data_IF_946761186293
#
_entry.id   IF_946761186293
#
_cell.length_a   1.000
_cell.length_b   1.000
_cell.length_c   1.000
_cell.angle_alpha   90.00
_cell.angle_beta   90.00
_cell.angle_gamma   90.00
#
_symmetry.space_group_name_H-M   'P 1'
#
loop_
_entity.id
_entity.type
_entity.pdbx_description
1 polymer ?
#
# COMPACT_ATOMS: atom_id res chain seq x y z
N UNK A 1 -15.81 -18.78 6.88
CA UNK A 1 -15.04 -18.55 5.51
C UNK A 1 -16.15 -18.11 3.84
N UNK A 2 -16.46 -19.74 3.88
CA UNK A 2 -16.56 -19.85 2.34
C UNK A 2 -17.93 -19.09 2.50
N UNK A 3 -19.22 -18.63 3.49
CA UNK A 3 -20.56 -18.12 2.92
C UNK A 3 -19.81 -16.24 2.88
N UNK A 4 -18.80 -16.30 3.49
CA UNK A 4 -18.03 -14.69 2.81
C UNK A 4 -17.55 -14.47 1.68
N UNK A 5 -17.16 -15.25 1.08
CA UNK A 5 -16.13 -15.45 0.21
C UNK A 5 -17.03 -15.46 -0.75
N UNK A 6 -18.21 -16.06 -0.69
CA UNK A 6 -19.27 -16.11 -1.85
C UNK A 6 -19.85 -14.84 -2.37
N UNK A 7 -19.49 -13.89 -0.88
CA UNK A 7 -20.20 -12.66 -1.55
C UNK A 7 -19.68 -11.62 -2.17
N UNK A 8 -17.88 -11.96 -1.85
CA UNK A 8 -17.01 -10.71 -2.43
C UNK A 8 -17.41 -10.43 -4.15
N UNK A 9 -17.05 -9.31 -4.80
CA UNK A 9 -16.92 -9.35 -6.32
C UNK A 9 -16.39 -10.74 -6.63
N UNK A 10 -16.64 -10.77 -8.12
CA UNK A 10 -15.86 -11.79 -8.43
C UNK A 10 -13.96 -11.62 -8.95
N UNK A 11 -13.71 -10.77 -9.21
CA UNK A 11 -12.31 -10.43 -8.80
C UNK A 11 -11.89 -10.50 -7.44
N UNK A 12 -11.97 -10.39 -6.82
CA UNK A 12 -11.53 -10.64 -4.90
C UNK A 12 -11.35 -12.25 -4.84
N UNK A 13 -12.79 -12.93 -5.43
CA UNK A 13 -12.87 -14.31 -5.55
C UNK A 13 -11.84 -15.15 -6.43
N UNK A 14 -11.50 -14.49 -7.81
CA UNK A 14 -10.88 -14.89 -8.69
C UNK A 14 -9.52 -15.25 -7.82
N UNK A 15 -8.90 -13.16 -7.05
CA UNK A 15 -7.52 -14.10 -7.02
C UNK A 15 -7.23 -14.28 -5.84
N UNK A 16 -8.45 -15.07 -4.60
CA UNK A 16 -8.16 -15.54 -3.56
C UNK A 16 -8.68 -17.15 -3.92
N UNK A 17 -8.57 -17.67 -5.18
CA UNK A 17 -8.78 -18.88 -5.70
C UNK A 17 -7.82 -19.46 -6.28
N UNK A 18 -6.62 -18.34 -6.70
CA UNK A 18 -5.58 -18.66 -7.16
C UNK A 18 -4.26 -19.75 -6.76
N UNK A 19 -4.26 -19.18 -5.45
CA UNK A 19 -3.56 -19.77 -3.60
C UNK A 19 -4.82 -20.86 -3.54
N UNK A 20 -4.70 -22.48 -3.56
CA UNK A 20 -5.40 -23.28 -3.33
C UNK A 20 -4.84 -23.82 -1.71
N UNK A 21 -3.87 -23.58 -1.14
CA UNK A 21 -2.91 -24.25 -0.44
C UNK A 21 -3.10 -23.23 0.74
N UNK A 22 -3.17 -22.00 0.54
CA UNK A 22 -3.15 -20.62 1.83
C UNK A 22 -4.48 -21.42 2.54
N UNK A 23 -3.86 -20.97 3.61
CA UNK A 23 -4.62 -21.06 5.11
C UNK A 23 -5.14 -20.44 5.51
N UNK A 24 -6.52 -20.06 6.13
CA UNK A 24 -7.53 -19.39 6.63
C UNK A 24 -6.43 -17.90 6.63
N UNK A 25 -5.76 -17.61 7.73
CA UNK A 25 -4.96 -16.59 7.66
C UNK A 25 -4.43 -15.91 6.56
N UNK A 26 -3.82 -16.88 6.08
CA UNK A 26 -2.65 -16.33 4.28
C UNK A 26 -3.89 -15.85 3.46
N UNK A 27 -5.30 -16.19 3.34
CA UNK A 27 -6.16 -15.95 2.55
C UNK A 27 -6.85 -14.55 3.06
N UNK A 28 -6.79 -14.46 4.28
CA UNK A 28 -6.77 -12.84 4.61
C UNK A 28 -5.90 -11.77 4.23
N UNK A 29 -4.92 -12.61 4.24
CA UNK A 29 -3.53 -11.57 4.34
C UNK A 29 -3.66 -11.12 2.39
N UNK A 30 -4.26 -12.14 1.54
CA UNK A 30 -4.05 -12.18 -0.03
C UNK A 30 -5.33 -11.09 -0.21
N UNK A 31 -6.32 -11.26 0.55
CA UNK A 31 -7.64 -10.52 0.67
C UNK A 31 -7.31 -8.94 0.98
N UNK A 32 -6.67 -8.59 2.40
CA UNK A 32 -6.49 -7.11 2.65
C UNK A 32 -5.59 -6.53 1.63
N UNK A 33 -4.54 -7.61 1.16
CA UNK A 33 -3.15 -6.77 0.32
C UNK A 33 -3.97 -6.37 -0.99
N UNK A 34 -4.50 -7.29 -1.61
CA UNK A 34 -5.42 -7.14 -2.93
C UNK A 34 -6.31 -5.81 -2.54
N UNK A 35 -7.29 -5.82 -1.80
CA UNK A 35 -7.98 -4.37 -1.87
C UNK A 35 -7.23 -3.31 -1.76
N UNK A 36 -6.16 -3.42 -0.40
CA UNK A 36 -5.32 -1.89 -0.67
C UNK A 36 -4.47 -1.32 -1.61
N UNK A 37 -3.97 -2.39 -2.74
CA UNK A 37 -3.63 -2.39 -3.94
C UNK A 37 -4.65 -2.02 -4.63
N UNK A 38 -5.53 -2.50 -5.17
CA UNK A 38 -6.57 -2.26 -5.81
C UNK A 38 -7.02 -0.80 -5.53
N UNK A 39 -7.46 -0.59 -4.09
CA UNK A 39 -7.90 1.23 -3.56
C UNK A 39 -6.74 1.96 -4.13
N UNK A 40 -5.37 1.68 -3.64
CA UNK A 40 -4.19 2.20 -4.09
C UNK A 40 -4.28 2.76 -6.27
N UNK A 41 -4.61 1.80 -6.93
CA UNK A 41 -4.65 1.97 -8.36
C UNK A 41 -5.63 3.00 -8.62
N UNK A 42 -6.71 2.96 -8.04
CA UNK A 42 -8.04 3.87 -8.21
C UNK A 42 -8.30 4.74 -7.49
N UNK A 43 -7.12 5.76 -7.49
CA UNK A 43 -7.42 6.88 -6.47
C UNK A 43 -9.06 7.93 -7.19
N UNK A 44 -9.00 7.63 -8.23
CA UNK A 44 -10.10 8.72 -8.88
C UNK A 44 -11.50 8.32 -8.67
N UNK A 45 -11.74 6.79 -8.11
CA UNK A 45 -13.12 6.33 -7.79
C UNK A 45 -13.29 7.13 -6.29
N UNK A 46 -13.99 7.81 -6.31
CA UNK A 46 -14.43 9.07 -5.28
C UNK A 46 -16.10 8.79 -4.63
N UNK A 47 -15.79 8.82 -3.85
CA UNK A 47 -17.38 9.25 -2.98
C UNK A 47 -17.33 10.87 -2.08
N UNK A 48 -18.65 10.88 -1.56
CA UNK A 48 -18.75 11.87 -0.60
C UNK A 48 -19.29 11.08 0.63
N UNK A 49 -18.87 11.64 2.09
CA UNK A 49 -19.17 10.91 2.96
C UNK A 49 -20.36 11.66 3.39
N UNK A 50 -20.72 11.22 4.73
CA UNK A 50 -21.95 12.08 5.17
C UNK A 50 -21.32 13.55 5.88
N UNK A 51 -20.37 13.70 6.25
CA UNK A 51 -19.69 14.89 6.41
C UNK A 51 -19.16 15.90 5.45
N UNK A 52 -19.82 15.40 4.25
CA UNK A 52 -19.35 16.21 2.90
C UNK A 52 -17.89 16.31 2.15
N UNK A 53 -16.89 15.40 3.02
CA UNK A 53 -15.81 14.95 3.00
C UNK A 53 -15.11 13.84 1.57
N UNK A 54 -14.33 14.04 0.61
CA UNK A 54 -14.61 13.31 -0.09
C UNK A 54 -13.05 12.42 0.12
N UNK A 55 -13.49 11.22 -0.16
CA UNK A 55 -13.00 9.76 0.13
C UNK A 55 -12.86 8.93 -0.90
N UNK A 56 -11.48 8.31 -1.23
CA UNK A 56 -10.84 7.36 -2.32
C UNK A 56 -10.85 6.19 -1.44
N UNK A 57 -10.46 4.98 -2.72
CA UNK A 57 -10.80 3.79 -1.97
C UNK A 57 -9.04 3.37 -0.97
N UNK A 58 -8.23 4.04 -0.88
CA UNK A 58 -6.79 4.55 0.09
C UNK A 58 -6.73 3.55 1.47
N UNK A 59 -6.18 2.70 1.56
CA UNK A 59 -6.31 1.99 2.91
C UNK A 59 -4.77 2.02 3.35
N UNK A 60 -4.97 2.32 4.61
CA UNK A 60 -4.21 1.87 5.30
C UNK A 60 -4.16 1.00 6.29
N UNK A 61 -3.01 0.00 5.44
CA UNK A 61 -3.29 -2.16 6.29
C UNK A 61 -2.10 -2.15 7.30
N UNK A 62 -2.14 -2.15 8.07
CA UNK A 62 -1.12 -2.85 9.55
C UNK A 62 -1.20 -4.55 9.57
N UNK A 63 -0.50 -5.60 8.93
CA UNK A 63 -0.49 -6.85 9.33
C UNK A 63 0.81 -7.30 10.50
N UNK A 64 0.10 -7.93 11.09
CA UNK A 64 0.72 -8.31 12.22
C UNK A 64 1.05 -9.73 12.51
N UNK A 65 2.06 -10.35 13.05
CA UNK A 65 2.02 -11.79 13.39
C UNK A 65 3.31 -12.17 13.73
N UNK A 66 3.32 -13.61 14.15
CA UNK A 66 4.75 -14.15 14.54
C UNK A 66 5.61 -14.38 14.10
N UNK A 67 6.54 -14.06 14.00
CA UNK A 67 7.75 -14.95 12.54
C UNK A 67 7.25 -16.02 12.06
N UNK A 68 7.21 -16.49 10.72
CA UNK A 68 6.91 -17.80 10.35
C UNK A 68 5.33 -18.04 10.37
N UNK A 69 4.63 -16.54 10.36
CA UNK A 69 3.29 -16.63 10.10
C UNK A 69 2.68 -16.83 8.37
N UNK A 70 3.63 -16.91 7.99
CA UNK A 70 3.59 -16.79 6.22
C UNK A 70 2.59 -15.17 5.70
N UNK A 71 3.11 -14.30 6.93
CA UNK A 71 3.15 -12.70 6.40
C UNK A 71 3.43 -12.44 5.24
N UNK A 72 4.53 -12.69 4.04
CA UNK A 72 5.08 -13.01 3.01
C UNK A 72 3.11 -12.76 1.93
N UNK A 73 2.42 -13.31 2.24
CA UNK A 73 1.08 -13.78 1.52
C UNK A 73 0.33 -12.37 1.03
N UNK A 74 1.15 -11.08 2.38
CA UNK A 74 0.50 -9.67 1.25
C UNK A 74 1.56 -9.28 0.21
N UNK A 75 2.55 -10.54 -0.29
CA UNK A 75 2.63 -9.59 -2.00
C UNK A 75 1.99 -9.63 -3.25
N UNK A 76 1.07 -10.66 -2.63
CA UNK A 76 0.08 -11.05 -4.09
C UNK A 76 -0.17 -9.51 -4.32
N UNK A 77 -0.64 -8.63 -3.76
CA UNK A 77 -1.23 -7.25 -4.00
C UNK A 77 -0.29 -6.48 -4.39
N UNK A 78 0.96 -6.71 -4.57
CA UNK A 78 2.45 -6.01 -4.93
C UNK A 78 2.32 -6.29 -6.56
N UNK A 79 2.07 -7.08 -6.99
CA UNK A 79 2.07 -7.83 -8.76
C UNK A 79 0.75 -6.39 -9.21
N UNK A 80 -0.43 -6.70 -8.60
CA UNK A 80 -1.30 -5.26 -9.07
C UNK A 80 -0.23 -4.15 -9.25
N UNK A 81 0.33 -3.50 -8.48
CA UNK A 81 1.40 -2.33 -7.84
C UNK A 81 2.48 -2.47 -9.12
N UNK A 82 3.24 -3.30 -8.64
CA UNK A 82 4.06 -3.57 -10.18
C UNK A 82 3.61 -3.32 -11.50
N UNK A 83 2.44 -4.08 -11.57
CA UNK A 83 2.13 -3.89 -13.51
C UNK A 83 1.68 -2.29 -13.51
N UNK A 84 0.77 -2.29 -12.39
CA UNK A 84 0.74 -0.19 -12.52
C UNK A 84 1.85 0.68 -12.77
N UNK A 85 2.81 0.48 -12.06
CA UNK A 85 3.90 0.92 -11.77
C UNK A 85 5.19 1.44 -13.36
N UNK A 86 4.99 -0.19 -13.91
CA UNK A 86 5.19 -0.62 -15.29
C UNK A 86 4.78 0.49 -16.26
N UNK A 87 3.26 0.21 -16.35
CA UNK A 87 2.06 1.35 -17.18
C UNK A 87 2.62 2.60 -17.19
N UNK A 88 3.01 3.11 -16.01
CA UNK A 88 3.22 4.71 -15.87
C UNK A 88 4.34 5.20 -15.85
N UNK A 89 5.24 4.61 -15.61
CA UNK A 89 7.28 4.51 -15.55
C UNK A 89 6.94 4.60 -17.74
N UNK A 90 6.27 3.92 -18.44
CA UNK A 90 6.18 3.75 -19.78
C UNK A 90 5.55 4.92 -20.65
N UNK A 91 4.85 5.63 -19.65
CA UNK A 91 3.94 6.47 -20.13
C UNK A 91 4.63 8.02 -19.68
N UNK A 92 5.22 7.94 -18.58
CA UNK A 92 6.58 9.07 -18.28
C UNK A 92 7.22 9.36 -19.03
N UNK A 93 8.03 8.27 -19.42
CA UNK A 93 9.66 8.45 -20.12
C UNK A 93 9.96 9.72 -20.63
N UNK A 94 9.40 10.77 -20.89
CA UNK A 94 9.63 11.88 -21.73
C UNK A 94 9.50 13.09 -21.02
N UNK A 95 9.16 13.10 -19.68
CA UNK A 95 9.25 14.57 -19.25
C UNK A 95 10.60 14.53 -18.01
N UNK A 96 10.98 15.47 -18.52
CA UNK A 96 12.61 16.18 -17.73
C UNK A 96 11.95 16.50 -16.54
N UNK A 97 12.35 15.96 -15.23
CA UNK A 97 12.23 15.94 -13.95
C UNK A 97 13.15 17.01 -13.48
N UNK A 98 13.11 17.80 -12.72
CA UNK A 98 13.60 18.97 -12.20
C UNK A 98 14.95 17.63 -11.19
N UNK A 99 16.18 18.46 -11.37
CA UNK A 99 17.12 18.02 -11.48
C UNK A 99 17.19 17.43 -9.31
N UNK A 100 17.29 16.65 -8.96
CA UNK A 100 17.09 16.45 -7.57
C UNK A 100 15.87 15.30 -6.64
N UNK A 101 14.64 15.80 -7.75
CA UNK A 101 13.80 15.14 -7.25
C UNK A 101 13.45 13.71 -7.79
N UNK A 102 13.01 12.51 -7.29
CA UNK A 102 12.90 10.81 -7.60
C UNK A 102 12.10 10.90 -8.99
N UNK A 103 12.12 10.41 -9.56
CA UNK A 103 11.82 9.58 -10.75
C UNK A 103 10.13 8.99 -10.50
N UNK A 104 9.49 9.13 -11.09
CA UNK A 104 7.80 8.63 -10.79
C UNK A 104 8.05 7.15 -10.43
N UNK A 105 7.24 7.23 -9.38
CA UNK A 105 7.32 5.35 -8.85
C UNK A 105 5.91 5.50 -8.07
N UNK A 106 4.76 4.26 -7.81
CA UNK A 106 3.89 4.15 -7.76
C UNK A 106 3.72 3.44 -6.19
N UNK A 107 5.32 2.26 -6.04
CA UNK A 107 5.86 1.73 -4.99
C UNK A 107 6.52 3.12 -4.12
N UNK A 108 6.23 3.37 -2.70
CA UNK A 108 7.17 4.17 -2.04
C UNK A 108 8.15 3.34 -1.55
N UNK A 109 9.17 3.52 -1.16
CA UNK A 109 10.31 2.14 -0.18
C UNK A 109 9.69 2.98 1.18
N UNK A 110 9.35 2.03 1.98
CA UNK A 110 9.24 2.41 3.49
C UNK A 110 10.15 3.01 4.32
N UNK A 111 11.86 2.75 4.16
CA UNK A 111 12.25 3.59 4.58
C UNK A 111 13.01 5.02 4.10
N UNK A 112 12.01 5.09 3.18
CA UNK A 112 12.25 6.85 2.59
C UNK A 112 11.71 8.01 4.16
N UNK A 113 12.71 8.98 4.11
CA UNK A 113 12.63 10.24 4.74
C UNK A 113 11.55 10.77 4.22
N UNK A 114 10.62 11.61 5.21
CA UNK A 114 9.91 12.49 5.22
C UNK A 114 9.25 13.55 3.78
N UNK A 115 11.01 14.32 3.52
CA UNK A 115 11.17 15.02 2.61
C UNK A 115 11.01 13.98 1.31
N UNK A 116 11.53 13.29 0.85
CA UNK A 116 11.67 12.38 -0.02
C UNK A 116 10.52 11.76 -0.49
N UNK A 117 9.38 11.42 1.19
CA UNK A 117 7.76 10.68 0.53
C UNK A 117 7.10 12.32 0.19
N UNK A 118 7.42 13.14 0.44
CA UNK A 118 6.96 14.71 0.31
C UNK A 118 7.09 14.50 -1.22
N UNK A 119 8.44 14.22 -1.60
CA UNK A 119 8.89 14.72 -3.09
C UNK A 119 8.45 13.71 -4.06
N UNK A 120 7.69 12.68 -3.51
CA UNK A 120 7.28 11.42 -4.64
C UNK A 120 5.98 11.96 -4.32
N UNK A 121 5.45 12.01 -3.58
CA UNK A 121 3.94 12.54 -3.58
C UNK A 121 3.53 13.70 -4.60
N UNK A 122 4.50 14.67 -4.76
CA UNK A 122 4.65 15.65 -5.68
C UNK A 122 4.64 15.40 -7.06
N UNK A 123 5.71 15.05 -7.20
CA UNK A 123 6.48 14.20 -8.67
C UNK A 123 4.95 12.93 -9.29
N UNK A 124 4.30 12.26 -8.20
CA UNK A 124 3.59 11.50 -8.63
C UNK A 124 2.20 12.54 -9.13
N UNK A 125 2.07 13.30 -8.39
CA UNK A 125 0.70 14.54 -8.28
C UNK A 125 -0.61 14.29 -7.97
N UNK A 126 -1.46 14.81 -8.20
CA UNK A 126 -3.09 14.83 -7.55
C UNK A 126 -3.77 13.52 -8.08
N UNK A 127 -4.46 12.86 -6.95
CA UNK A 127 -5.03 11.36 -7.86
C UNK A 127 -4.17 10.52 -8.58
N UNK A 128 -3.43 10.24 -7.97
CA UNK A 128 -2.38 9.61 -8.58
C UNK A 128 -1.62 8.20 -7.54
N UNK A 129 -1.73 6.85 -8.14
CA UNK A 129 -2.08 5.67 -7.26
C UNK A 129 -0.29 5.88 -6.66
N UNK A 130 -0.53 5.65 -5.07
CA UNK A 130 0.96 5.94 -4.21
C UNK A 130 0.56 4.69 -3.35
N UNK A 131 1.21 2.92 -3.25
CA UNK A 131 1.88 2.61 -1.87
C UNK A 131 2.99 3.11 -1.22
N UNK A 132 2.90 3.26 0.26
CA UNK A 132 3.98 2.79 0.82
C UNK A 132 3.99 1.27 1.50
N UNK A 133 4.77 0.16 1.58
CA UNK A 133 5.25 -0.75 1.01
C UNK A 133 6.27 -1.08 2.26
N UNK A 134 5.82 -2.19 3.05
CA UNK A 134 7.14 -2.78 3.64
C UNK A 134 6.88 -4.02 4.20
N UNK A 135 7.62 -5.22 4.25
CA UNK A 135 7.51 -6.70 4.69
C UNK A 135 7.64 -6.44 6.26
N UNK A 136 8.11 -5.50 6.56
CA UNK A 136 9.25 -5.43 8.43
C UNK A 136 9.10 -3.98 8.24
N UNK A 137 8.31 -3.46 9.58
CA UNK A 137 7.54 -2.41 10.23
C UNK A 137 9.19 -2.04 10.45
N UNK A 138 10.14 -2.37 11.17
CA UNK A 138 11.32 -2.16 11.51
C UNK A 138 12.14 -0.94 10.59
N UNK A 139 12.12 -1.34 9.43
CA UNK A 139 12.41 -0.14 8.08
C UNK A 139 11.35 0.94 8.25
N UNK A 140 10.16 1.00 8.76
CA UNK A 140 9.81 2.36 9.01
C UNK A 140 9.89 3.48 10.46
N UNK A 141 11.23 2.79 11.10
CA UNK A 141 11.16 3.00 12.74
C UNK A 141 11.65 4.47 12.72
N UNK A 142 12.64 4.97 11.73
CA UNK A 142 13.02 6.26 11.82
C UNK A 142 12.07 7.00 11.25
N UNK A 143 11.11 6.69 10.53
CA UNK A 143 9.70 7.27 9.91
C UNK A 143 9.09 7.83 10.84
N UNK A 144 8.80 6.98 11.68
CA UNK A 144 7.52 6.57 12.61
C UNK A 144 8.00 7.36 14.08
N UNK A 145 9.36 7.28 14.35
CA UNK A 145 9.39 7.65 16.14
C UNK A 145 10.19 9.18 16.25
N UNK A 146 10.04 9.88 15.13
CA UNK A 146 10.67 11.62 14.81
C UNK A 146 9.25 12.01 15.48
N UNK A 147 8.96 12.29 16.87
CA UNK A 147 7.74 13.35 16.83
C UNK A 147 8.15 14.86 16.15
N UNK A 148 9.36 15.16 15.85
CA UNK A 148 9.76 16.54 15.55
C UNK A 148 9.45 16.60 14.07
N UNK A 149 9.93 15.36 13.49
CA UNK A 149 9.91 15.51 12.05
C UNK A 149 8.55 15.29 11.15
N UNK A 150 7.50 15.07 11.92
CA UNK A 150 5.95 14.85 11.33
C UNK A 150 5.73 14.13 10.26
N UNK A 151 6.43 13.17 10.36
CA UNK A 151 5.71 11.91 8.97
C UNK A 151 4.24 11.79 9.26
N UNK A 152 3.57 11.36 10.38
CA UNK A 152 2.44 10.85 10.59
C UNK A 152 1.84 12.10 10.39
N UNK A 153 1.75 12.97 10.57
CA UNK A 153 1.08 14.60 9.89
C UNK A 153 1.23 13.98 8.34
N UNK A 154 1.66 14.00 7.48
CA UNK A 154 1.76 13.77 6.45
C UNK A 154 1.07 12.37 5.43
N UNK A 155 1.02 11.67 6.58
CA UNK A 155 0.38 10.32 6.63
C UNK A 155 -1.34 10.37 6.81
N UNK A 156 -1.33 11.38 7.48
CA UNK A 156 -2.92 11.73 8.29
C UNK A 156 -3.27 12.34 6.97
N UNK A 157 -2.92 13.84 6.75
CA UNK A 157 -2.91 14.70 5.70
C UNK A 157 -3.53 13.96 4.68
N UNK A 158 -2.60 12.89 3.92
CA UNK A 158 -2.53 12.07 2.64
C UNK A 158 -3.85 11.08 2.71
N UNK A 159 -4.48 10.74 3.71
CA UNK A 159 -5.19 9.62 4.07
C UNK A 159 -6.46 10.57 3.61
N UNK A 160 -6.84 11.80 4.37
CA UNK A 160 -7.79 12.48 4.16
C UNK A 160 -7.69 13.42 3.05
N UNK A 161 -6.50 13.00 1.83
CA UNK A 161 -6.42 13.75 0.89
C UNK A 161 -6.80 15.36 1.13
N UNK A 162 -6.20 15.78 2.33
CA UNK A 162 -5.86 17.43 2.97
C UNK A 162 -4.78 17.90 2.17
N UNK A 163 -4.47 19.01 1.60
CA UNK A 163 -3.43 19.80 0.80
C UNK A 163 -2.29 19.73 1.92
N UNK A 164 -0.92 19.19 1.47
CA UNK A 164 0.51 18.90 2.06
C UNK A 164 1.36 20.12 1.67
N UNK A 165 0.91 21.32 2.21
CA UNK A 165 2.05 22.08 1.87
C UNK A 165 3.70 22.03 3.02
N UNK A 166 4.68 21.87 2.13
CA UNK A 166 6.09 21.40 2.62
C UNK A 166 6.99 22.58 2.14
N UNK A 167 7.56 23.17 2.81
CA UNK A 167 8.81 24.21 2.37
C UNK A 167 9.83 23.93 2.81
N UNK A 168 11.07 23.66 1.90
CA UNK A 168 12.62 23.47 2.47
C UNK A 168 13.47 24.78 2.68
N UNK A 169 13.89 25.10 3.74
CA UNK A 169 14.76 25.93 4.08
C UNK A 169 16.42 26.12 3.18
N UNK A 170 17.04 25.35 3.22
CA UNK A 170 18.05 25.49 1.79
C UNK A 170 17.28 25.20 0.45
N UNK A 171 17.45 26.16 -0.25
CA UNK A 171 16.91 26.79 -1.64
C UNK A 171 15.50 27.52 -2.34
N UNK A 172 14.78 27.68 -0.86
CA UNK A 172 13.56 28.61 -0.63
C UNK A 172 12.73 27.69 -1.91
N UNK A 173 12.35 26.02 -1.59
CA UNK A 173 11.39 25.42 -2.51
C UNK A 173 10.50 24.84 -1.37
N UNK A 174 9.40 25.09 -1.95
CA UNK A 174 7.80 24.78 -1.18
C UNK A 174 7.38 23.57 -2.42
N UNK A 175 6.59 22.64 -2.13
CA UNK A 175 6.23 21.89 -2.71
C UNK A 175 4.17 21.82 -2.12
N UNK A 176 3.80 21.74 -2.89
CA UNK A 176 2.41 21.82 -2.86
C UNK A 176 1.84 20.17 -3.47
N UNK A 177 1.16 19.85 -2.74
CA UNK A 177 -0.08 18.50 -2.81
C UNK A 177 -1.39 18.78 -2.77
N UNK A 178 -2.29 19.36 -3.83
CA UNK A 178 -3.19 19.05 -3.43
C UNK A 178 -3.92 17.77 -3.93
N UNK A 179 -4.67 16.64 -3.47
CA UNK A 179 -5.26 15.88 -3.13
C UNK A 179 -4.55 14.78 -2.96
N UNK A 180 -3.43 14.45 -2.18
CA UNK A 180 -2.65 13.34 -2.12
C UNK A 180 -3.54 12.43 -2.19
N UNK A 181 -2.72 11.14 -2.47
CA UNK A 181 -3.64 9.68 -1.93
C UNK A 181 -2.45 9.09 -1.73
N UNK A 182 -2.57 8.33 -1.28
CA UNK A 182 -1.71 7.21 -0.32
C UNK A 182 -2.31 5.77 0.23
N UNK A 183 -1.93 4.40 -0.22
CA UNK A 183 -2.41 3.30 0.77
C UNK A 183 -1.30 3.06 1.43
N UNK A 184 -1.19 2.37 2.56
CA UNK A 184 -0.23 1.74 3.19
C UNK A 184 -0.59 0.16 3.45
N UNK A 185 0.57 -0.67 3.10
CA UNK A 185 0.54 -2.09 3.57
C UNK A 185 1.94 -2.40 4.00
N UNK A 186 1.71 -2.39 4.81
CA UNK A 186 3.20 -3.14 6.13
C UNK A 186 3.05 -4.17 6.80
N UNK A 187 3.89 -5.05 6.77
CA UNK A 187 3.35 -6.46 8.29
C UNK A 187 4.95 -6.10 9.07
N UNK A 188 4.12 -6.65 10.09
CA UNK A 188 5.81 -6.81 11.61
C UNK A 188 4.88 -7.35 12.60
N UNK A 189 5.90 -7.46 13.48
CA UNK A 189 5.25 -8.13 14.57
C UNK A 189 5.18 -7.44 15.82
N UNK A 190 4.10 -7.82 16.77
CA UNK A 190 3.40 -6.65 17.80
C UNK A 190 4.27 -5.98 18.16
N UNK A 191 5.57 -6.38 18.99
CA UNK A 191 6.56 -6.11 19.33
C UNK A 191 6.87 -4.55 18.56
N UNK A 192 7.17 -5.07 17.68
CA UNK A 192 7.66 -3.73 16.20
C UNK A 192 6.48 -3.13 16.56
N UNK A 193 5.54 -3.30 16.14
CA UNK A 193 4.22 -1.92 16.40
C UNK A 193 3.80 -0.84 17.96
N UNK A 194 4.25 -1.54 18.76
CA UNK A 194 3.95 -1.14 20.17
C UNK A 194 4.93 -0.13 20.46
N UNK A 195 5.91 0.06 20.05
CA UNK A 195 7.58 0.45 20.02
C UNK A 195 7.41 1.65 19.06
N UNK A 196 6.81 1.77 18.13
CA UNK A 196 6.81 2.63 16.99
C UNK A 196 5.02 3.10 16.82
N UNK A 197 3.92 2.57 16.80
CA UNK A 197 2.59 3.67 16.94
C UNK A 197 2.29 4.29 18.23
N UNK A 198 2.64 5.48 17.87
CA UNK A 198 1.90 6.03 19.16
C UNK A 198 0.17 6.12 19.21
N UNK A 199 -0.34 5.41 19.78
CA UNK A 199 -2.00 5.44 19.66
C UNK A 199 -2.31 6.76 20.00
N UNK A 200 -1.74 7.76 20.52
CA UNK A 200 -2.64 9.06 20.46
C UNK A 200 -2.26 10.07 19.05
N UNK A 201 -1.38 9.77 18.16
CA UNK A 201 -0.95 10.64 17.37
C UNK A 201 -2.36 10.01 15.88
N UNK A 202 -3.41 9.48 15.84
CA UNK A 202 -4.50 9.18 15.26
C UNK A 202 -4.07 8.66 13.84
N UNK A 203 -3.47 7.97 13.87
CA UNK A 203 -2.85 7.64 12.85
C UNK A 203 -3.47 6.06 12.62
N UNK A 204 -3.27 5.78 14.42
CA UNK A 204 -3.89 3.97 14.43
C UNK A 204 -5.25 4.00 14.31
N UNK A 205 -5.94 5.04 13.71
CA UNK A 205 -7.83 5.07 13.95
C UNK A 205 -7.56 5.18 12.40
N UNK A 206 -6.84 4.95 11.75
CA UNK A 206 -6.81 5.14 10.55
C UNK A 206 -6.49 4.04 9.67
N UNK A 207 -5.91 2.92 10.77
CA UNK A 207 -5.34 1.70 10.31
C UNK A 207 -6.57 0.47 10.34
N UNK A 208 -5.94 -0.28 9.27
CA UNK A 208 -7.03 -1.73 9.44
C UNK A 208 -6.09 -2.68 9.39
N UNK A 209 -6.28 -3.04 11.27
CA UNK A 209 -5.03 -4.21 11.50
C UNK A 209 -5.56 -5.34 11.75
N UNK A 210 -4.90 -6.56 10.48
CA UNK A 210 -5.36 -7.30 11.09
C UNK A 210 -3.73 -8.19 11.31
N UNK A 211 -4.16 -8.92 12.80
CA UNK A 211 -3.55 -9.81 13.78
C UNK A 211 -3.63 -11.07 13.57
N UNK A 212 -2.82 -11.63 13.43
CA UNK A 212 -3.13 -13.42 14.20
C UNK A 212 -1.54 -13.89 14.75
N UNK A 213 -1.73 -14.58 15.98
CA UNK A 213 -0.65 -15.53 16.54
C UNK A 213 -0.61 -17.16 15.52
N UNK A 214 -1.45 -17.33 14.73
CA UNK A 214 -1.20 -18.72 14.19
C UNK A 214 0.04 -18.44 13.67
N UNK A 215 0.85 -19.62 14.20
CA UNK A 215 2.46 -20.44 13.18
C UNK A 215 1.75 -20.62 11.96
N UNK A 216 2.35 -20.57 10.99
CA UNK A 216 2.53 -21.34 9.41
C UNK A 216 2.90 -22.66 9.97
N UNK A 217 2.33 -23.84 9.58
CA UNK A 217 2.82 -24.89 9.34
C UNK A 217 3.96 -25.10 8.08
N UNK A 218 5.22 -25.51 8.74
CA UNK A 218 6.10 -25.62 7.72
C UNK A 218 5.61 -26.69 6.62
N UNK A 219 5.62 -26.43 5.41
CA UNK A 219 5.00 -27.97 4.56
C UNK A 219 5.96 -27.74 3.56
N UNK A 220 6.95 -28.76 3.95
CA UNK A 220 7.86 -29.08 2.54
C UNK A 220 7.37 -29.28 1.36
N UNK A 221 7.23 -28.22 0.54
CA UNK A 221 7.26 -28.12 -0.92
C UNK A 221 8.18 -27.70 -1.61
N UNK A 222 8.62 -28.44 -2.60
CA UNK A 222 9.38 -28.46 -3.79
C UNK A 222 8.99 -26.91 -4.41
N UNK A 223 9.96 -26.06 -3.82
CA UNK A 223 9.58 -24.70 -4.29
C UNK A 223 9.38 -24.35 -5.94
N UNK A 224 9.80 -25.27 -6.82
CA UNK A 224 10.31 -25.45 -7.92
C UNK A 224 9.00 -25.12 -9.12
N UNK A 225 8.31 -26.18 -8.41
CA UNK A 225 6.70 -26.27 -9.43
C UNK A 225 5.69 -25.49 -8.96
N UNK A 226 5.97 -24.59 -8.23
CA UNK A 226 4.36 -23.86 -7.68
C UNK A 226 4.66 -22.29 -7.89
N UNK A 227 5.37 -21.99 -7.85
CA UNK A 227 5.33 -20.57 -7.43
C UNK A 227 5.33 -19.60 -9.59
N UNK A 228 5.53 -20.22 -10.80
CA UNK A 228 5.23 -19.68 -11.75
C UNK A 228 3.61 -20.08 -12.05
N UNK A 229 3.09 -21.14 -11.75
CA UNK A 229 1.39 -21.20 -12.09
C UNK A 229 0.97 -20.02 -11.17
N UNK A 230 0.92 -20.19 -9.78
CA UNK A 230 0.78 -18.96 -9.32
C UNK A 230 1.06 -17.28 -9.47
N UNK A 231 2.10 -17.11 -10.15
CA UNK A 231 2.57 -15.85 -10.34
C UNK A 231 1.64 -15.53 -11.92
N UNK A 232 1.53 -15.93 -12.74
CA UNK A 232 0.23 -16.19 -13.83
C UNK A 232 -1.08 -15.83 -13.09
N UNK A 233 -1.41 -16.79 -12.46
CA UNK A 233 -2.97 -16.18 -12.25
C UNK A 233 -3.19 -14.64 -11.45
N UNK A 234 -2.26 -14.50 -10.80
CA UNK A 234 -2.11 -13.40 -9.95
C UNK A 234 -1.99 -11.99 -11.23
N UNK A 235 -0.91 -12.39 -12.40
CA UNK A 235 -0.63 -11.49 -13.66
C UNK A 235 -2.00 -10.77 -13.75
N UNK A 236 -2.86 -12.24 -13.77
CA UNK A 236 -4.11 -12.07 -14.91
C UNK A 236 -5.27 -10.93 -14.22
N UNK A 237 -5.31 -11.30 -12.98
CA UNK A 237 -6.35 -10.29 -12.27
C UNK A 237 -5.59 -8.81 -11.98
N UNK A 238 -4.33 -8.46 -12.36
CA UNK A 238 -3.58 -7.32 -12.18
C UNK A 238 -3.85 -6.82 -13.53
N UNK A 239 -4.01 -7.59 -14.54
CA UNK A 239 -4.42 -6.91 -16.28
C UNK A 239 -5.87 -6.22 -15.90
N UNK A 240 -6.58 -7.13 -15.40
CA UNK A 240 -8.41 -7.17 -14.75
C UNK A 240 -8.48 -5.17 -14.49
N UNK A 241 -7.15 -5.23 -13.39
CA UNK A 241 -6.97 -3.30 -12.78
C UNK A 241 -6.86 -2.73 -13.38
N UNK A 242 -5.87 -3.02 -14.35
CA UNK A 242 -5.16 -2.32 -15.28
C UNK A 242 -6.68 -1.64 -16.13
N UNK A 243 -7.21 -2.31 -16.77
CA UNK A 243 -7.97 -2.39 -17.79
C UNK A 243 -8.88 -0.54 -17.12
N UNK A 244 -9.49 -1.74 -15.76
CA UNK A 244 -10.11 -0.34 -14.95
C UNK A 244 -9.75 1.02 -15.20
N UNK A 245 -7.72 0.73 -14.09
CA UNK A 245 -7.39 2.25 -14.00
C UNK A 245 -7.54 2.71 -15.78
N UNK A 246 -6.82 2.18 -16.78
CA UNK A 246 -6.67 2.63 -18.27
C UNK A 246 -8.90 3.15 -18.57
N UNK A 247 -9.68 3.10 -18.21
CA UNK A 247 -10.57 3.55 -18.94
C UNK A 247 -10.81 5.17 -17.83
N UNK A 248 -10.23 5.24 -16.25
CA UNK A 248 -10.76 6.47 -15.93
C UNK A 248 -9.75 7.63 -15.00
#
# INVERSE_FOLDING_TARGET
METILSKLPQLLQGILSVDKNSNKFQKKLQLISSVTSIGSVLPKFQCVNRNQKLMSPNIYAVILGEPGSGKSKIDVGMTIMTKTEGVIKQTVSTTMLEPGLPTKCVIIPSNTSRQRLIQHLYVNGSYSPNLLYSTELDNMKSTLKDDNTGFSEELRKAFEHETINYSIKTGNLTYTIDHPNLSLLVSGTLDQVLGYLNVENGLFSRALICYSTEKAEFKDQKAEDQDKPLQKGYTRYADDVLEIYNRY
#
